data_IF_314357702542
#
_entry.id   IF_314357702542
#
_cell.length_a   1.000
_cell.length_b   1.000
_cell.length_c   1.000
_cell.angle_alpha   90.00
_cell.angle_beta   90.00
_cell.angle_gamma   90.00
#
_symmetry.space_group_name_H-M   'P 1'
#
loop_
_entity.id
_entity.type
_entity.pdbx_description
1 polymer ?
#
# COMPACT_ATOMS: atom_id res chain seq x y z
N UNK A 1 -17.31 5.87 -21.62
CA UNK A 1 -17.07 6.00 -20.37
C UNK A 1 -17.18 7.81 -19.70
N UNK A 2 -17.65 7.93 -18.98
CA UNK A 2 -16.82 9.25 -18.05
C UNK A 2 -16.12 9.03 -17.24
N UNK A 3 -15.50 9.89 -15.90
CA UNK A 3 -14.91 9.54 -15.35
C UNK A 3 -15.65 10.40 -13.95
N UNK A 4 -14.82 10.36 -12.91
CA UNK A 4 -15.28 11.18 -11.64
C UNK A 4 -13.34 11.34 -10.81
N UNK A 5 -13.26 12.55 -10.92
CA UNK A 5 -11.77 12.88 -10.12
C UNK A 5 -12.74 12.87 -8.49
N UNK A 6 -11.74 12.25 -7.77
CA UNK A 6 -12.08 12.32 -6.31
C UNK A 6 -11.33 13.26 -5.79
N UNK A 7 -11.84 13.90 -4.60
CA UNK A 7 -10.66 14.83 -3.81
C UNK A 7 -9.89 14.03 -3.17
N UNK A 8 -10.00 13.19 -2.48
CA UNK A 8 -8.87 12.48 -1.85
C UNK A 8 -9.13 10.90 -2.67
N UNK A 9 -7.76 10.22 -2.73
CA UNK A 9 -7.37 8.99 -2.99
C UNK A 9 -7.91 7.88 -1.84
N UNK A 10 -8.93 7.04 -2.29
CA UNK A 10 -9.87 5.94 -1.83
C UNK A 10 -9.39 4.73 -1.97
N UNK A 11 -9.69 3.59 -0.61
CA UNK A 11 -9.41 2.14 -0.79
C UNK A 11 -10.35 1.88 -1.92
N UNK A 12 -9.84 0.83 -2.60
CA UNK A 12 -10.75 -0.33 -3.44
C UNK A 12 -11.12 -1.20 -2.49
N UNK A 13 -12.19 -1.20 -2.02
CA UNK A 13 -13.00 -2.34 -1.07
C UNK A 13 -12.39 -3.80 -1.30
N UNK A 14 -12.57 -4.06 -2.90
CA UNK A 14 -12.14 -5.72 -3.14
C UNK A 14 -10.60 -5.56 -3.00
N UNK A 15 -9.69 -4.47 -3.27
CA UNK A 15 -7.68 -4.92 -3.05
C UNK A 15 -7.88 -4.44 -1.80
N UNK A 16 -8.30 -4.06 -0.87
CA UNK A 16 -7.37 -3.86 0.63
C UNK A 16 -7.41 -4.95 1.33
N UNK A 17 -7.17 -6.56 1.09
CA UNK A 17 -6.18 -7.41 1.96
C UNK A 17 -5.00 -7.50 0.98
N UNK A 18 -5.11 -7.45 -0.27
CA UNK A 18 -4.05 -7.55 -1.48
C UNK A 18 -2.82 -6.38 -1.10
N UNK A 19 -3.79 -4.98 -0.74
CA UNK A 19 -2.82 -4.00 -0.59
C UNK A 19 -1.98 -4.00 0.84
N UNK A 20 -2.92 -4.46 1.90
CA UNK A 20 -2.33 -4.81 2.96
C UNK A 20 -0.92 -5.97 2.86
N UNK A 21 -1.49 -7.02 1.93
CA UNK A 21 -0.24 -7.76 2.19
C UNK A 21 1.07 -7.71 1.55
N UNK A 22 0.82 -6.64 0.40
CA UNK A 22 1.91 -5.50 0.10
C UNK A 22 2.52 -4.78 0.86
N UNK A 23 1.87 -4.55 1.60
CA UNK A 23 2.64 -2.89 2.63
C UNK A 23 3.04 -4.01 4.29
N UNK A 24 2.54 -5.45 4.07
CA UNK A 24 3.58 -6.06 5.22
C UNK A 24 4.83 -6.63 4.30
N UNK A 25 5.19 -6.77 2.75
CA UNK A 25 6.45 -7.03 2.69
C UNK A 25 7.48 -6.04 1.96
N UNK A 26 6.55 -4.39 2.11
CA UNK A 26 8.08 -3.25 1.94
C UNK A 26 8.16 -2.38 2.74
N UNK A 27 8.96 -1.81 3.18
CA UNK A 27 9.34 -0.86 4.42
C UNK A 27 8.37 0.74 3.97
N UNK A 28 7.91 0.86 4.98
CA UNK A 28 6.53 1.90 5.02
C UNK A 28 7.49 3.40 4.83
N UNK A 29 8.71 3.38 5.15
CA UNK A 29 9.59 4.76 4.85
C UNK A 29 10.17 4.55 3.76
N UNK A 30 10.87 3.65 3.15
CA UNK A 30 11.67 3.73 1.51
C UNK A 30 10.59 2.99 0.76
N UNK A 31 9.87 2.17 0.76
CA UNK A 31 9.20 1.49 -0.35
C UNK A 31 9.92 0.30 -0.95
N UNK A 32 10.96 0.08 0.01
CA UNK A 32 11.87 -1.53 -0.87
C UNK A 32 11.49 -2.36 -0.49
N UNK A 33 11.50 -3.39 -0.79
CA UNK A 33 10.96 -4.74 -0.97
C UNK A 33 11.73 -5.17 0.60
N UNK A 34 11.29 -5.84 1.57
CA UNK A 34 12.34 -6.59 2.66
C UNK A 34 12.94 -7.39 2.29
N UNK A 35 13.13 -7.95 1.40
CA UNK A 35 13.81 -9.22 0.79
C UNK A 35 14.57 -9.03 -0.01
N UNK A 36 15.86 -9.31 -1.02
CA UNK A 36 16.46 -9.25 -1.80
C UNK A 36 16.94 -10.47 -2.84
N UNK A 37 17.52 -10.30 -4.08
CA UNK A 37 18.29 -11.64 -4.79
C UNK A 37 19.24 -12.03 -4.21
N UNK A 38 19.57 -11.40 -3.34
CA UNK A 38 20.88 -12.21 -2.50
C UNK A 38 20.67 -13.10 -1.71
N UNK A 39 19.12 -13.34 -1.09
CA UNK A 39 18.63 -14.30 -0.48
C UNK A 39 18.93 -15.52 -1.18
N UNK A 40 19.13 -16.49 -0.96
CA UNK A 40 19.14 -17.92 -2.54
C UNK A 40 17.57 -18.63 -2.31
N UNK A 41 16.88 -18.57 -0.84
CA UNK A 41 15.04 -18.30 -1.19
C UNK A 41 14.53 -17.97 -1.90
N UNK A 42 14.77 -16.41 -2.12
CA UNK A 42 14.47 -15.28 -2.48
C UNK A 42 14.84 -15.85 -4.86
N UNK A 43 15.92 -15.76 -4.60
CA UNK A 43 16.23 -16.10 -6.22
C UNK A 43 15.93 -17.96 -6.64
N UNK A 44 15.47 -18.48 -5.92
CA UNK A 44 15.15 -19.87 -6.04
C UNK A 44 13.19 -19.40 -6.47
N UNK A 45 12.63 -18.94 -5.84
CA UNK A 45 11.43 -18.49 -5.66
C UNK A 45 10.97 -17.99 -7.21
N UNK A 46 11.77 -16.89 -7.48
CA UNK A 46 11.82 -16.13 -8.59
C UNK A 46 12.19 -17.02 -9.83
N UNK A 47 13.19 -18.05 -9.66
CA UNK A 47 13.34 -18.88 -10.82
C UNK A 47 12.10 -20.29 -10.88
N UNK A 48 11.47 -20.76 -10.22
CA UNK A 48 10.71 -21.76 -9.51
C UNK A 48 9.00 -21.11 -9.71
N UNK A 49 8.68 -20.07 -9.17
CA UNK A 49 7.26 -19.78 -8.92
C UNK A 49 6.45 -19.15 -10.03
N UNK A 50 5.63 -19.15 -10.64
CA UNK A 50 4.87 -18.18 -11.43
C UNK A 50 4.82 -17.37 -10.96
N UNK A 51 4.81 -16.58 -11.41
CA UNK A 51 4.47 -14.62 -10.73
C UNK A 51 2.95 -14.51 -10.69
N UNK A 52 2.21 -14.78 -10.96
CA UNK A 52 0.97 -15.27 -10.06
C UNK A 52 0.72 -15.48 -9.01
N UNK A 53 1.66 -16.46 -7.95
CA UNK A 53 1.55 -16.97 -7.01
C UNK A 53 2.98 -16.42 -5.87
N UNK A 54 3.64 -15.69 -6.82
CA UNK A 54 5.19 -15.25 -5.96
C UNK A 54 4.88 -14.41 -4.91
N UNK A 55 3.66 -13.35 -4.96
CA UNK A 55 3.48 -12.19 -3.96
C UNK A 55 3.22 -13.24 -2.47
N UNK A 56 2.46 -14.15 -2.62
CA UNK A 56 1.93 -14.98 -1.31
C UNK A 56 3.19 -16.12 -0.65
N UNK A 57 4.21 -16.30 -1.85
CA UNK A 57 5.53 -16.54 -0.92
C UNK A 57 6.22 -15.99 -0.70
N UNK A 58 6.72 -14.62 -1.15
CA UNK A 58 7.44 -13.57 -1.05
C UNK A 58 6.89 -13.05 0.30
N UNK A 59 5.26 -12.57 0.47
CA UNK A 59 4.71 -12.17 1.62
C UNK A 59 5.27 -13.04 3.01
N UNK A 60 5.52 -14.47 2.84
CA UNK A 60 5.72 -15.61 3.79
C UNK A 60 7.27 -15.11 4.25
N UNK A 61 7.56 -15.13 3.70
CA UNK A 61 9.26 -14.42 4.28
C UNK A 61 9.34 -12.98 4.36
N UNK A 62 9.07 -11.69 3.85
CA UNK A 62 9.23 -10.38 4.02
C UNK A 62 8.35 -9.90 5.33
N UNK A 63 7.37 -10.72 5.97
CA UNK A 63 6.36 -10.24 6.61
C UNK A 63 6.95 -10.75 7.79
N UNK A 64 7.76 -11.77 8.19
CA UNK A 64 8.55 -11.78 9.33
C UNK A 64 9.82 -10.99 9.60
N UNK A 65 9.88 -9.85 8.59
CA UNK A 65 11.38 -8.93 9.20
C UNK A 65 10.68 -7.74 9.53
N UNK A 66 10.59 -7.59 10.55
CA UNK A 66 10.39 -6.30 11.38
C UNK A 66 11.29 -5.06 11.29
N UNK A 67 12.43 -5.53 10.88
CA UNK A 67 13.14 -3.48 10.49
C UNK A 67 13.60 -3.79 9.17
N UNK A 68 13.33 -2.97 8.31
CA UNK A 68 14.51 -2.42 7.15
C UNK A 68 15.74 -2.77 6.97
N UNK A 69 16.28 -3.43 6.82
CA UNK A 69 17.62 -4.04 7.09
C UNK A 69 18.81 -3.09 6.45
N UNK A 70 19.44 -1.99 6.90
CA UNK A 70 20.19 -2.02 5.90
C UNK A 70 21.62 -2.85 5.50
N UNK A 71 22.40 -2.72 4.24
CA UNK A 71 23.08 -3.17 4.43
C UNK A 71 24.84 -3.07 5.29
N UNK A 72 25.11 -4.02 5.80
CA UNK A 72 26.53 -4.17 6.72
C UNK A 72 27.31 -3.19 5.98
N UNK A 73 27.53 -2.35 6.43
CA UNK A 73 29.70 -1.52 6.30
C UNK A 73 30.11 -2.33 6.47
N UNK A 74 30.96 -3.24 5.78
CA UNK A 74 32.33 -3.41 6.29
C UNK A 74 33.10 -2.53 6.99
N UNK A 75 33.19 -1.97 8.13
CA UNK A 75 33.88 -0.98 9.47
C UNK A 75 35.41 -2.21 9.07
N UNK A 76 35.66 -3.42 9.03
CA UNK A 76 37.05 -4.05 9.14
C UNK A 76 37.68 -3.90 7.67
N UNK A 77 37.33 -3.34 6.86
CA UNK A 77 38.14 -3.35 5.83
C UNK A 77 39.40 -2.57 5.56
N UNK A 78 39.52 -2.04 6.86
CA UNK A 78 40.68 -1.06 7.18
C UNK A 78 42.03 -2.30 7.73
N UNK A 79 42.67 -2.43 6.87
CA UNK A 79 44.31 -2.85 7.26
C UNK A 79 44.06 -4.50 6.95
N UNK A 80 43.76 -4.86 5.93
CA UNK A 80 44.39 -6.03 5.39
C UNK A 80 45.18 -6.23 3.99
N UNK A 81 46.47 -6.25 4.23
CA UNK A 81 48.10 -5.87 3.85
C UNK A 81 47.52 -7.08 2.76
N UNK A 82 48.12 -6.84 1.37
CA UNK A 82 47.57 -7.03 0.10
C UNK A 82 47.88 -8.40 -0.54
N UNK A 83 48.20 -9.44 0.74
CA UNK A 83 48.88 -10.73 0.27
C UNK A 83 47.89 -11.83 0.64
N UNK A 84 46.66 -11.79 1.21
CA UNK A 84 45.66 -12.64 1.33
C UNK A 84 44.46 -13.08 -0.20
N UNK A 85 44.38 -12.24 -0.79
CA UNK A 85 43.34 -12.08 -1.80
C UNK A 85 43.29 -12.84 -3.01
N UNK A 86 43.98 -13.62 -2.94
CA UNK A 86 44.12 -15.20 -3.75
C UNK A 86 43.62 -16.83 -2.93
N UNK A 87 42.99 -16.47 -1.76
CA UNK A 87 42.18 -17.37 -1.27
C UNK A 87 40.53 -16.88 -1.10
N UNK A 88 40.53 -16.16 -1.12
CA UNK A 88 38.75 -15.61 -0.53
C UNK A 88 37.84 -15.37 -1.89
N UNK A 89 38.00 -16.38 -3.19
CA UNK A 89 36.99 -15.92 -3.93
C UNK A 89 35.90 -17.11 -3.78
N UNK A 90 35.75 -17.91 -2.48
CA UNK A 90 34.94 -19.46 -2.08
C UNK A 90 34.00 -18.68 -1.42
N UNK A 91 33.60 -17.75 -0.10
CA UNK A 91 33.36 -17.59 1.02
C UNK A 91 32.93 -16.45 0.92
N UNK A 92 32.76 -15.64 -0.04
CA UNK A 92 31.51 -14.35 -0.01
C UNK A 92 30.27 -14.79 0.78
N UNK A 93 30.50 -14.56 2.11
CA UNK A 93 29.13 -14.55 2.84
C UNK A 93 28.25 -13.82 2.11
N UNK A 94 27.19 -13.99 2.29
CA UNK A 94 26.03 -12.98 1.74
C UNK A 94 25.84 -12.33 2.72
N UNK A 95 26.34 -10.99 2.42
CA UNK A 95 26.00 -9.84 3.07
C UNK A 95 25.07 -9.55 3.46
N UNK A 96 24.57 -9.71 4.84
CA UNK A 96 23.29 -9.26 5.52
C UNK A 96 22.83 -8.23 5.36
N UNK A 97 21.88 -7.85 5.58
CA UNK A 97 21.15 -6.61 5.05
C UNK A 97 20.37 -7.06 3.38
N UNK A 98 19.75 -5.80 2.94
CA UNK A 98 18.93 -5.63 1.76
C UNK A 98 18.70 -4.33 1.07
N UNK A 99 20.04 -3.32 1.46
CA UNK A 99 19.81 -1.63 1.15
C UNK A 99 19.01 -1.13 1.59
N UNK A 100 18.37 -1.68 3.15
CA UNK A 100 17.47 -1.01 3.35
C UNK A 100 17.60 0.35 4.13
N UNK A 101 16.87 1.37 4.99
CA UNK A 101 16.88 1.96 5.77
C UNK A 101 16.78 2.57 7.01
N UNK A 102 17.00 0.70 7.48
CA UNK A 102 17.32 0.66 9.10
C UNK A 102 15.77 1.23 9.85
N UNK A 103 14.54 1.43 9.39
CA UNK A 103 13.29 1.93 9.82
C UNK A 103 12.46 0.61 10.13
N UNK A 104 12.02 0.78 11.58
CA UNK A 104 11.18 -0.21 12.36
C UNK A 104 10.05 -0.48 11.21
N UNK A 105 9.32 -1.72 11.30
CA UNK A 105 8.32 -1.74 10.45
C UNK A 105 6.97 -2.01 11.13
N UNK A 106 5.64 -1.51 10.82
CA UNK A 106 4.49 -1.54 11.44
C UNK A 106 3.47 -3.02 11.13
N UNK A 107 3.07 -3.30 12.10
CA UNK A 107 2.10 -4.27 11.99
C UNK A 107 0.78 -3.67 11.53
N UNK A 108 0.22 -4.35 10.52
CA UNK A 108 -0.69 -3.42 9.46
C UNK A 108 -2.49 -4.56 10.06
N UNK A 109 -3.12 -3.75 10.20
CA UNK A 109 -4.45 -4.42 10.20
C UNK A 109 -4.94 -3.99 9.74
N UNK A 110 -6.46 -4.88 8.91
CA UNK A 110 -7.28 -3.84 8.42
C UNK A 110 -8.50 -3.81 9.26
N UNK A 111 -9.58 -2.79 9.28
CA UNK A 111 -10.92 -2.45 10.15
C UNK A 111 -11.50 -1.83 9.45
N UNK A 112 -12.38 -2.90 9.03
CA UNK A 112 -13.68 -2.53 7.55
C UNK A 112 -13.14 -1.62 6.97
N UNK A 113 -13.59 -0.34 6.33
CA UNK A 113 -12.98 0.38 5.28
C UNK A 113 -11.14 1.02 5.67
N UNK A 114 -10.74 0.95 6.74
CA UNK A 114 -8.94 1.77 7.07
C UNK A 114 -8.68 0.68 7.10
N UNK A 115 -6.94 0.95 6.61
CA UNK A 115 -5.64 0.55 7.39
C UNK A 115 -5.15 1.17 8.67
N UNK A 116 -4.69 0.02 9.37
CA UNK A 116 -4.29 0.70 10.91
C UNK A 116 -2.82 -0.01 10.81
N UNK A 117 -1.99 1.07 11.03
CA UNK A 117 -0.37 0.68 11.20
C UNK A 117 -0.37 0.79 12.86
N UNK A 118 0.08 -0.68 13.55
CA UNK A 118 0.63 -0.59 15.14
C UNK A 118 2.14 -0.66 14.79
N UNK A 119 3.11 0.10 15.32
CA UNK A 119 3.96 0.69 15.64
C UNK A 119 4.90 -0.19 17.20
N UNK A 120 5.48 -0.78 17.45
CA UNK A 120 6.10 -1.05 18.05
C UNK A 120 6.38 -0.02 19.23
N UNK A 121 6.53 0.14 20.46
CA UNK A 121 6.95 0.74 21.30
C UNK A 121 8.54 0.75 21.44
N UNK A 122 9.34 1.83 21.36
CA UNK A 122 10.66 1.91 21.19
C UNK A 122 10.46 1.81 22.57
N UNK A 123 11.82 0.52 22.94
CA UNK A 123 11.84 0.24 24.17
C UNK A 123 13.33 0.78 24.96
N UNK A 124 12.68 1.43 25.17
CA UNK A 124 13.45 3.09 26.34
C UNK A 124 14.10 1.93 27.76
N UNK A 125 15.25 2.68 28.35
CA UNK A 125 15.91 1.68 29.20
C UNK A 125 15.03 0.93 30.18
N UNK A 126 15.77 -0.03 30.66
CA UNK A 126 14.74 -0.98 31.10
C UNK A 126 14.07 -1.00 32.54
N UNK A 127 14.31 0.16 32.86
CA UNK A 127 13.95 0.81 34.36
C UNK A 127 12.71 1.64 34.55
N UNK A 128 12.28 1.98 32.50
CA UNK A 128 11.00 2.75 32.67
C UNK A 128 9.63 2.03 31.49
N UNK A 129 8.68 2.46 32.42
CA UNK A 129 7.45 1.28 31.55
C UNK A 129 7.47 1.64 30.11
N UNK A 130 7.46 0.21 29.49
CA UNK A 130 7.13 0.75 28.22
C UNK A 130 6.61 1.62 27.85
N UNK A 131 6.68 2.98 26.50
CA UNK A 131 5.51 3.29 26.38
C UNK A 131 4.57 2.79 25.51
N UNK A 132 2.96 3.03 25.49
CA UNK A 132 2.21 2.50 24.51
C UNK A 132 2.46 2.10 23.17
N UNK A 133 2.01 1.11 22.63
CA UNK A 133 2.34 0.97 21.46
C UNK A 133 1.40 2.07 20.54
N UNK A 134 2.32 2.93 19.60
CA UNK A 134 1.69 3.78 18.75
C UNK A 134 0.46 3.01 17.72
N UNK A 135 -0.99 3.50 17.73
CA UNK A 135 -1.72 2.83 16.76
C UNK A 135 -2.63 3.95 16.34
N UNK A 136 -2.12 3.69 15.01
CA UNK A 136 -3.10 5.00 13.87
C UNK A 136 -3.70 4.47 12.55
N UNK A 137 -4.33 4.92 12.04
CA UNK A 137 -5.24 4.59 10.69
C UNK A 137 -4.32 5.34 9.94
N UNK A 138 -3.83 5.00 8.96
CA UNK A 138 -3.01 5.32 7.33
C UNK A 138 -3.95 5.64 6.71
N UNK A 139 -4.00 7.18 6.02
CA UNK A 139 -4.55 7.59 4.92
C UNK A 139 -4.11 6.23 3.51
N UNK A 140 -5.63 6.46 2.93
CA UNK A 140 -5.17 6.09 1.33
C UNK A 140 -4.33 6.67 0.93
N UNK A 141 -4.15 7.99 0.93
CA UNK A 141 -3.38 8.98 0.09
C UNK A 141 -1.53 8.58 0.59
N UNK A 142 -1.27 8.10 1.87
CA UNK A 142 -0.30 7.44 1.83
C UNK A 142 0.16 6.58 1.71
N UNK A 143 -0.84 5.90 1.88
CA UNK A 143 -0.71 4.31 1.11
C UNK A 143 -0.03 4.40 -0.45
N UNK A 144 -0.95 5.16 -1.11
CA UNK A 144 -0.63 5.64 -2.39
C UNK A 144 0.83 5.82 -2.69
N UNK A 145 1.35 6.76 -2.30
CA UNK A 145 3.06 7.61 -1.72
C UNK A 145 3.88 6.39 -1.74
N UNK A 146 3.77 5.67 -0.62
CA UNK A 146 4.20 4.39 -0.26
C UNK A 146 4.54 3.60 -2.04
N UNK A 147 3.20 3.22 -2.20
CA UNK A 147 3.03 1.81 -3.14
C UNK A 147 3.77 2.77 -4.57
N UNK A 148 3.89 3.95 -5.20
CA UNK A 148 4.41 4.53 -5.89
C UNK A 148 6.22 4.56 -5.94
N UNK A 149 6.30 3.92 -4.71
CA UNK A 149 7.60 4.44 -4.12
C UNK A 149 8.84 3.46 -4.71
N UNK A 150 7.61 1.94 -4.84
CA UNK A 150 8.47 0.88 -5.19
C UNK A 150 9.55 0.91 -6.32
N UNK A 151 10.25 0.08 -6.04
CA UNK A 151 11.45 0.03 -7.10
C UNK A 151 10.73 -1.38 -8.53
N UNK A 152 11.26 -1.04 -9.81
CA UNK A 152 10.88 -2.03 -10.42
C UNK A 152 10.83 -3.17 -10.50
N UNK A 153 12.47 -3.57 -10.24
CA UNK A 153 12.79 -4.84 -9.85
C UNK A 153 11.82 -4.91 -8.56
N UNK A 154 11.55 -4.57 -7.38
CA UNK A 154 11.24 -5.44 -6.23
C UNK A 154 9.55 -5.81 -6.72
N UNK A 155 8.81 -4.90 -8.02
CA UNK A 155 7.41 -5.59 -8.18
C UNK A 155 7.62 -6.62 -9.34
N UNK A 156 8.91 -6.81 -9.99
CA UNK A 156 9.45 -8.11 -10.74
C UNK A 156 9.26 -9.14 -9.71
N UNK A 157 9.94 -9.08 -8.58
CA UNK A 157 10.30 -9.70 -7.22
C UNK A 157 8.55 -10.61 -6.79
N UNK A 158 8.03 -9.73 -6.45
CA UNK A 158 6.48 -10.14 -6.34
C UNK A 158 5.98 -10.41 -7.41
N UNK A 159 6.29 -10.02 -8.48
CA UNK A 159 5.20 -10.84 -9.79
C UNK A 159 4.54 -9.98 -10.25
N UNK A 160 4.49 -8.78 -9.66
CA UNK A 160 4.01 -7.81 -10.24
C UNK A 160 4.20 -7.41 -11.76
N UNK A 161 3.11 -6.54 -12.27
CA UNK A 161 3.42 -6.37 -13.71
C UNK A 161 3.77 -4.90 -13.79
N UNK A 162 4.73 -4.46 -13.82
CA UNK A 162 5.02 -2.73 -14.08
C UNK A 162 3.61 -2.16 -15.54
N UNK A 163 3.55 -2.52 -16.41
CA UNK A 163 2.53 -2.32 -17.49
C UNK A 163 1.32 -2.17 -16.88
N UNK A 164 0.75 -3.31 -16.35
CA UNK A 164 -0.69 -3.93 -16.16
C UNK A 164 -1.03 -3.95 -14.68
N UNK A 165 -0.53 -4.29 -13.81
CA UNK A 165 -1.00 -4.55 -12.28
C UNK A 165 0.17 -3.46 -11.36
N UNK A 166 0.46 -2.25 -11.72
CA UNK A 166 1.36 -1.14 -10.64
C UNK A 166 0.28 -0.99 -9.42
N UNK A 167 1.03 -1.56 -8.13
CA UNK A 167 0.03 -1.76 -7.10
C UNK A 167 -0.44 -0.40 -6.42
N UNK A 168 0.10 0.85 -6.97
CA UNK A 168 -0.54 2.22 -6.37
C UNK A 168 -1.81 2.44 -7.20
N UNK A 169 -2.21 1.35 -8.46
CA UNK A 169 -3.60 1.79 -9.41
C UNK A 169 -4.30 0.67 -8.15
N UNK A 170 -4.05 0.44 -6.78
CA UNK A 170 -5.18 -0.29 -5.97
C UNK A 170 -6.01 0.32 -5.18
N UNK A 171 -5.31 2.03 -5.36
CA UNK A 171 -6.15 2.56 -4.85
C UNK A 171 -6.54 3.91 -5.56
N UNK A 172 -7.87 4.27 -5.51
CA UNK A 172 -8.72 4.74 -6.59
C UNK A 172 -8.22 6.41 -6.17
N UNK A 173 -7.89 6.90 -6.93
CA UNK A 173 -8.02 8.37 -7.38
C UNK A 173 -9.12 9.03 -8.07
N UNK A 174 -9.66 8.34 -9.31
CA UNK A 174 -10.11 8.25 -10.29
C UNK A 174 -11.79 7.21 -10.33
N UNK A 175 -12.54 7.49 -10.36
CA UNK A 175 -13.73 6.88 -10.89
C UNK A 175 -14.64 6.55 -11.99
N UNK A 176 -14.49 5.46 -12.94
CA UNK A 176 -14.95 5.12 -14.02
C UNK A 176 -16.64 5.22 -13.95
N UNK A 177 -16.95 5.74 -14.64
CA UNK A 177 -18.84 6.16 -14.41
C UNK A 177 -19.06 5.61 -16.09
N UNK A 178 -19.96 4.36 -15.73
CA UNK A 178 -20.71 3.91 -17.11
C UNK A 178 -21.76 4.79 -17.49
N UNK A 179 -21.66 4.17 -19.37
CA UNK A 179 -22.31 5.07 -19.86
C UNK A 179 -23.98 4.43 -19.51
N UNK A 180 -24.91 5.94 -20.32
CA UNK A 180 -26.33 5.21 -19.73
C UNK A 180 -26.92 4.18 -20.04
N UNK A 181 -26.64 3.69 -21.26
CA UNK A 181 -26.69 2.14 -21.08
C UNK A 181 -26.51 1.41 -20.50
N UNK A 182 -25.78 1.28 -19.53
CA UNK A 182 -25.41 0.83 -18.11
C UNK A 182 -26.23 0.86 -17.22
N UNK A 183 -27.11 2.50 -16.83
CA UNK A 183 -27.89 2.37 -15.92
C UNK A 183 -28.65 3.24 -16.76
N UNK A 184 -29.82 2.44 -17.10
CA UNK A 184 -30.94 3.19 -17.81
C UNK A 184 -32.05 3.95 -16.81
N UNK A 185 -33.01 4.61 -16.93
CA UNK A 185 -34.03 4.77 -16.78
C UNK A 185 -35.18 4.66 -16.93
N UNK A 186 -35.62 4.62 -16.23
CA UNK A 186 -37.05 3.26 -16.51
C UNK A 186 -38.27 4.16 -16.56
N UNK A 187 -39.25 4.37 -17.55
CA UNK A 187 -40.32 5.43 -17.14
C UNK A 187 -41.55 4.39 -16.38
N UNK A 188 -42.10 5.10 -15.33
CA UNK A 188 -42.90 4.93 -15.11
C UNK A 188 -44.31 5.40 -15.11
N UNK A 189 -45.89 4.86 -14.67
CA UNK A 189 -47.04 5.23 -15.43
C UNK A 189 -47.26 6.04 -16.65
N UNK A 190 -46.35 5.30 -17.97
CA UNK A 190 -47.16 5.73 -18.86
C UNK A 190 -45.99 6.95 -19.60
N UNK A 191 -45.25 7.12 -18.78
CA UNK A 191 -44.20 8.67 -19.06
C UNK A 191 -43.87 9.67 -18.22
N UNK A 192 -44.56 9.93 -17.42
CA UNK A 192 -44.88 10.54 -16.46
C UNK A 192 -43.96 11.36 -15.70
N UNK A 193 -43.99 9.90 -15.13
CA UNK A 193 -42.55 9.75 -13.80
C UNK A 193 -40.93 8.74 -14.37
N UNK A 194 -40.09 9.13 -13.87
CA UNK A 194 -38.92 8.59 -14.34
C UNK A 194 -38.20 8.31 -13.26
N UNK A 195 -37.61 6.47 -12.72
CA UNK A 195 -36.87 6.26 -12.02
C UNK A 195 -35.65 5.98 -12.47
N UNK A 196 -34.60 6.48 -12.01
CA UNK A 196 -32.90 5.78 -12.16
C UNK A 196 -32.70 5.07 -11.29
N UNK A 197 -31.69 4.32 -12.13
CA UNK A 197 -30.94 3.19 -11.26
C UNK A 197 -30.45 3.75 -10.57
N UNK A 198 -30.06 2.67 -9.45
CA UNK A 198 -29.72 3.09 -8.44
C UNK A 198 -27.90 3.01 -8.27
N UNK A 199 -27.12 3.08 -9.46
CA UNK A 199 -26.05 3.69 -9.61
C UNK A 199 -26.08 4.73 -9.74
N UNK A 200 -27.19 5.27 -10.30
CA UNK A 200 -27.08 6.64 -10.88
C UNK A 200 -27.15 7.58 -9.09
N UNK A 201 -27.74 7.24 -8.56
CA UNK A 201 -28.01 7.09 -7.58
C UNK A 201 -26.47 7.79 -6.35
N UNK A 202 -25.52 6.31 -6.52
CA UNK A 202 -24.72 6.12 -5.90
C UNK A 202 -23.68 7.23 -6.51
N UNK A 203 -23.35 6.98 -7.92
CA UNK A 203 -22.60 7.98 -8.42
C UNK A 203 -22.77 9.32 -7.74
N UNK A 204 -24.11 10.04 -8.14
CA UNK A 204 -24.37 11.42 -7.63
C UNK A 204 -24.15 11.62 -6.09
N UNK A 205 -24.42 10.69 -5.17
CA UNK A 205 -23.72 10.57 -3.84
C UNK A 205 -22.43 10.81 -3.95
N UNK A 206 -21.56 10.09 -4.44
CA UNK A 206 -19.97 9.98 -4.25
C UNK A 206 -19.31 11.36 -5.06
N UNK A 207 -20.28 12.17 -6.19
CA UNK A 207 -19.75 13.72 -6.68
C UNK A 207 -20.26 14.36 -5.86
N UNK A 208 -21.25 14.52 -5.13
CA UNK A 208 -21.45 15.44 -3.91
C UNK A 208 -20.83 15.27 -2.84
N UNK A 209 -20.43 14.06 -2.47
CA UNK A 209 -19.62 14.22 -1.31
C UNK A 209 -18.07 14.93 -1.18
N UNK A 210 -17.80 13.87 -2.72
CA UNK A 210 -16.22 14.44 -3.08
C UNK A 210 -16.61 15.97 -3.24
N UNK A 211 -17.27 16.46 -3.76
CA UNK A 211 -17.53 18.14 -3.61
C UNK A 211 -17.45 18.76 -2.12
N UNK A 212 -18.59 17.96 -1.29
CA UNK A 212 -17.71 18.68 -0.24
C UNK A 212 -16.87 18.20 0.88
N UNK A 213 -16.09 17.66 0.35
CA UNK A 213 -14.58 17.05 1.04
C UNK A 213 -13.77 18.51 0.22
N UNK A 214 -14.15 19.07 -1.17
CA UNK A 214 -12.75 19.97 -1.50
C UNK A 214 -13.16 21.13 -1.36
N UNK A 215 -14.54 21.49 -1.04
CA UNK A 215 -15.04 22.50 -0.32
C UNK A 215 -14.60 22.88 1.41
N UNK A 216 -14.61 21.77 1.98
CA UNK A 216 -14.23 22.05 3.42
C UNK A 216 -12.57 22.27 3.72
N UNK A 217 -12.06 21.14 2.41
CA UNK A 217 -10.18 21.47 2.56
C UNK A 217 -10.10 22.76 1.75
N UNK A 218 -10.93 23.88 0.97
CA UNK A 218 -11.11 25.19 0.27
C UNK A 218 -10.99 26.17 1.92
N UNK A 219 -11.90 25.65 2.54
CA UNK A 219 -12.38 26.63 3.70
C UNK A 219 -11.32 26.50 5.14
N UNK A 220 -10.60 25.43 4.79
CA UNK A 220 -9.94 25.41 6.29
C UNK A 220 -10.58 24.85 7.41
N UNK A 221 -11.69 24.07 7.14
CA UNK A 221 -11.93 23.34 8.34
C UNK A 221 -11.68 22.37 8.93
N UNK A 222 -11.76 22.24 10.46
CA UNK A 222 -10.82 21.45 11.15
C UNK A 222 -10.79 20.02 10.26
N UNK A 223 -9.60 19.59 10.72
CA UNK A 223 -9.36 18.06 9.96
C UNK A 223 -10.23 16.77 10.29
N UNK A 224 -10.38 17.32 11.47
CA UNK A 224 -11.85 16.49 12.04
C UNK A 224 -13.11 15.91 11.13
N UNK A 225 -14.00 17.35 10.73
CA UNK A 225 -14.55 17.08 10.30
C UNK A 225 -14.58 16.73 8.68
N UNK A 226 -13.26 17.09 8.61
CA UNK A 226 -13.32 16.90 6.29
C UNK A 226 -13.21 15.59 6.36
N UNK A 227 -12.26 14.60 7.74
CA UNK A 227 -12.23 13.42 7.90
C UNK A 227 -13.78 12.48 8.01
N UNK A 228 -14.86 12.99 8.87
CA UNK A 228 -15.80 12.80 8.72
C UNK A 228 -16.40 12.56 7.32
N UNK A 229 -16.29 13.42 6.91
CA UNK A 229 -16.70 13.57 5.29
C UNK A 229 -16.34 12.65 4.36
N UNK A 230 -14.65 12.56 4.74
CA UNK A 230 -13.83 11.39 3.63
C UNK A 230 -14.01 9.98 3.97
N UNK A 231 -14.62 9.79 5.06
CA UNK A 231 -15.29 8.32 5.86
C UNK A 231 -16.25 8.09 5.10
N UNK A 232 -17.21 9.27 5.41
CA UNK A 232 -18.54 9.31 3.74
C UNK A 232 -18.30 8.95 2.61
N UNK A 233 -17.21 9.77 2.10
CA UNK A 233 -17.02 9.31 0.72
C UNK A 233 -16.18 7.94 0.42
N UNK A 234 -15.37 7.18 1.35
CA UNK A 234 -14.95 6.02 0.98
C UNK A 234 -16.00 5.12 1.07
N UNK A 235 -17.06 5.33 2.24
CA UNK A 235 -18.22 3.87 2.50
C UNK A 235 -19.15 4.48 1.40
N UNK A 236 -19.31 5.48 0.30
CA UNK A 236 -20.16 5.98 -1.00
C UNK A 236 -19.52 4.90 -1.93
N UNK A 237 -18.27 4.58 -2.10
CA UNK A 237 -16.93 4.08 -3.34
C UNK A 237 -17.16 2.87 -2.87
N UNK A 238 -17.10 2.28 -1.71
CA UNK A 238 -17.06 0.64 -1.54
C UNK A 238 -18.27 0.33 -1.72
N UNK A 239 -19.19 1.04 -1.71
CA UNK A 239 -21.15 -0.01 -1.46
C UNK A 239 -21.68 0.20 -3.31
N UNK A 240 -20.13 1.02 -4.11
CA UNK A 240 -20.90 1.39 -5.34
C UNK A 240 -20.10 0.27 -6.34
N UNK A 241 -18.79 -0.27 -6.14
CA UNK A 241 -18.00 -1.35 -6.06
C UNK A 241 -18.53 -2.90 -5.75
#
# INVERSE_FOLDING_TARGET
FGHIELARPVFHAGFMVKVKKILECICFSCGKLRVDMRDPLVANIVRRVKPQHRLKVIWGLASKRAVCEPDERDEDAGDATNEDQFHAENEHGVGKGHGGCGAEQPVWRKEALKLVAKFKAQSVDKNEEAPEPEVRPVSPGEIYNVLRKIPADDLHIMGLNIDYARPEWMILTVMPVPPAAVRPSISIDGGAMRSEDDLTYKLAQILKTSATVRRLEAEGVPPSVVDEQFDLLQFHVATYM
#
